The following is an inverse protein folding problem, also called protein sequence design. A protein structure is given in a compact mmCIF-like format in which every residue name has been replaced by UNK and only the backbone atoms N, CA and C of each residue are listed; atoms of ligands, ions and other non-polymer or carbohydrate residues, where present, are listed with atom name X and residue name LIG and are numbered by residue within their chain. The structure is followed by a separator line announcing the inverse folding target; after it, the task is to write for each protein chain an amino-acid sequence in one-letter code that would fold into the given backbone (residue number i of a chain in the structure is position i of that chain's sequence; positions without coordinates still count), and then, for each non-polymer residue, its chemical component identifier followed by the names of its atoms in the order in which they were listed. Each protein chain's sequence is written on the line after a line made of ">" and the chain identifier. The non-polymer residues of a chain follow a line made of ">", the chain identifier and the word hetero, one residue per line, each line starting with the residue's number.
data_IF_034938192953
#
_entry.id   IF_034938192953
#
_cell.length_a   1.000
_cell.length_b   1.000
_cell.length_c   1.000
_cell.angle_alpha   90.00
_cell.angle_beta   90.00
_cell.angle_gamma   90.00
#
_symmetry.space_group_name_H-M   'P 1'
#
loop_
_entity.id
_entity.type
_entity.pdbx_description
1 polymer ?
#
# COMPACT_ATOMS: atom_id res chain seq x y z
N UNK A 1 -10.83 -54.80 -28.81
CA UNK A 1 -11.17 -52.74 -29.30
C UNK A 1 -11.84 -52.42 -28.60
N UNK A 2 -13.17 -53.06 -27.53
CA UNK A 2 -13.99 -52.19 -26.86
C UNK A 2 -12.38 -51.34 -25.47
N UNK A 3 -12.02 -52.12 -24.99
CA UNK A 3 -10.95 -52.01 -23.79
C UNK A 3 -10.30 -50.95 -24.18
N UNK A 4 -9.94 -50.85 -25.20
CA UNK A 4 -8.81 -49.47 -25.74
C UNK A 4 -9.42 -48.34 -26.16
N UNK A 5 -10.60 -48.65 -26.55
CA UNK A 5 -11.47 -47.18 -26.36
C UNK A 5 -11.63 -46.29 -24.82
N UNK A 6 -11.96 -47.08 -23.71
CA UNK A 6 -12.39 -46.73 -22.84
C UNK A 6 -10.87 -46.43 -22.13
N UNK A 7 -9.86 -46.94 -22.38
CA UNK A 7 -8.11 -46.08 -21.38
C UNK A 7 -8.01 -44.98 -22.29
N UNK A 8 -8.13 -44.73 -23.38
CA UNK A 8 -8.37 -43.28 -25.01
C UNK A 8 -9.19 -42.15 -23.95
N UNK A 9 -10.56 -42.65 -23.59
CA UNK A 9 -11.58 -41.71 -23.05
C UNK A 9 -11.27 -41.03 -21.55
N UNK A 10 -10.68 -42.28 -20.81
CA UNK A 10 -10.36 -42.31 -19.72
C UNK A 10 -9.35 -40.76 -19.49
N UNK A 11 -7.65 -40.75 -20.45
CA UNK A 11 -6.71 -40.28 -21.06
C UNK A 11 -7.20 -38.63 -21.30
N UNK A 12 -8.41 -38.81 -22.04
CA UNK A 12 -8.90 -37.02 -22.66
C UNK A 12 -9.44 -36.68 -21.33
N UNK A 13 -10.13 -37.05 -19.97
CA UNK A 13 -10.81 -36.47 -18.92
C UNK A 13 -9.52 -35.61 -18.20
N UNK A 14 -8.43 -36.74 -18.20
CA UNK A 14 -7.28 -35.79 -17.50
C UNK A 14 -6.42 -34.63 -17.76
N UNK A 15 -7.28 -34.24 -18.88
CA UNK A 15 -6.25 -33.05 -18.97
C UNK A 15 -6.63 -32.10 -18.23
N UNK A 16 -5.73 -31.30 -16.90
CA UNK A 16 -5.89 -30.21 -16.26
C UNK A 16 -6.19 -29.31 -17.09
N UNK A 17 -7.48 -28.76 -16.61
CA UNK A 17 -8.27 -27.39 -17.20
C UNK A 17 -6.59 -26.22 -16.88
N UNK A 18 -5.61 -26.08 -17.68
CA UNK A 18 -4.60 -24.88 -16.92
C UNK A 18 -4.98 -23.66 -17.81
N UNK A 19 -5.79 -22.93 -16.47
CA UNK A 19 -6.58 -21.51 -16.71
C UNK A 19 -4.92 -20.86 -17.07
N UNK A 20 -4.29 -20.63 -18.01
CA UNK A 20 -3.60 -19.73 -18.18
C UNK A 20 -3.65 -18.63 -17.60
N UNK A 21 -3.05 -17.69 -16.63
CA UNK A 21 -3.18 -16.52 -16.28
C UNK A 21 -2.29 -15.66 -17.02
N UNK A 22 -3.28 -14.42 -17.65
CA UNK A 22 -2.44 -13.72 -18.39
C UNK A 22 -2.14 -12.86 -17.05
N UNK A 23 -0.72 -12.34 -18.09
CA UNK A 23 0.32 -11.36 -17.28
C UNK A 23 0.68 -10.33 -18.52
N UNK A 24 0.31 -8.97 -17.51
CA UNK A 24 1.21 -7.91 -18.30
C UNK A 24 2.28 -6.87 -16.95
N UNK A 25 3.72 -6.80 -17.91
CA UNK A 25 4.67 -6.06 -17.70
C UNK A 25 4.64 -4.65 -17.90
N UNK A 26 4.45 -3.53 -18.03
CA UNK A 26 4.37 -2.47 -18.37
C UNK A 26 4.54 -0.84 -17.35
N UNK A 27 4.97 -0.30 -18.66
CA UNK A 27 4.76 1.90 -17.77
C UNK A 27 4.14 2.29 -17.87
N UNK A 28 3.54 2.84 -16.81
CA UNK A 28 2.72 4.00 -17.17
C UNK A 28 3.37 5.37 -16.86
N UNK A 29 3.03 6.40 -17.71
CA UNK A 29 3.61 7.86 -18.09
C UNK A 29 2.32 8.67 -18.32
N UNK A 30 2.57 10.00 -17.59
CA UNK A 30 1.63 10.76 -17.80
C UNK A 30 2.04 11.29 -19.28
N UNK A 31 0.89 11.28 -20.36
CA UNK A 31 0.84 11.78 -21.48
C UNK A 31 1.71 12.73 -21.84
N UNK A 32 1.65 13.90 -21.07
CA UNK A 32 1.88 15.62 -21.17
C UNK A 32 3.55 15.77 -20.77
N UNK A 33 3.66 15.66 -19.43
CA UNK A 33 5.13 15.37 -18.65
C UNK A 33 6.02 14.21 -18.88
N UNK A 34 5.51 13.44 -19.56
CA UNK A 34 6.15 12.12 -19.62
C UNK A 34 6.85 11.41 -18.25
N UNK A 35 6.52 11.78 -17.23
CA UNK A 35 7.15 11.58 -15.61
C UNK A 35 5.95 10.16 -15.37
N UNK A 36 6.54 9.47 -14.57
CA UNK A 36 6.00 8.35 -14.61
C UNK A 36 5.02 8.44 -13.23
N UNK A 37 3.48 7.61 -13.65
CA UNK A 37 2.80 7.25 -12.89
C UNK A 37 2.97 6.78 -11.36
N UNK A 38 3.23 7.15 -10.49
CA UNK A 38 3.18 6.33 -9.11
C UNK A 38 1.45 5.84 -8.44
N UNK A 39 1.60 4.60 -7.87
CA UNK A 39 0.30 4.61 -7.27
C UNK A 39 -0.71 4.66 -8.49
N UNK A 40 -0.98 4.55 -9.57
CA UNK A 40 -1.78 4.49 -10.61
C UNK A 40 -2.94 2.57 -10.28
N UNK A 41 -3.79 3.01 -9.95
CA UNK A 41 -4.30 1.52 -9.62
C UNK A 41 -4.81 0.88 -11.24
N UNK A 42 -4.33 -0.50 -11.27
CA UNK A 42 -4.53 -1.31 -12.30
C UNK A 42 -5.16 -2.40 -11.70
N UNK A 43 -6.67 -2.70 -12.34
CA UNK A 43 -7.63 -3.65 -11.82
C UNK A 43 -8.66 -4.17 -12.56
N UNK A 44 -9.13 -4.87 -12.22
CA UNK A 44 -10.54 -5.85 -12.90
C UNK A 44 -11.54 -6.79 -11.93
N UNK A 45 -12.41 -7.39 -12.02
CA UNK A 45 -13.77 -7.33 -11.31
C UNK A 45 -13.05 -8.20 -10.38
N UNK A 46 -11.51 -9.17 -9.81
CA UNK A 46 -10.82 -9.78 -8.81
C UNK A 46 -9.87 -9.79 -8.34
N UNK A 47 -8.89 -8.79 -8.92
CA UNK A 47 -7.95 -8.82 -8.69
C UNK A 47 -7.25 -7.25 -9.19
N UNK A 48 -6.34 -6.96 -8.28
CA UNK A 48 -5.62 -5.70 -8.08
C UNK A 48 -4.25 -5.34 -8.34
N UNK A 49 -3.65 -4.43 -8.62
CA UNK A 49 -2.24 -4.13 -8.31
C UNK A 49 -1.81 -2.85 -8.61
N UNK A 50 -0.55 -2.31 -8.35
CA UNK A 50 -0.67 -0.45 -8.59
C UNK A 50 0.95 -0.80 -9.26
N UNK A 51 0.81 0.78 -9.94
CA UNK A 51 2.86 1.05 -10.22
C UNK A 51 3.39 1.50 -9.00
N UNK A 52 4.34 1.31 -9.30
CA UNK A 52 5.81 1.37 -8.27
C UNK A 52 6.01 2.50 -8.58
N UNK A 53 7.73 3.53 -8.21
CA UNK A 53 7.44 4.89 -7.96
C UNK A 53 8.06 5.23 -9.38
N UNK A 54 8.68 4.30 -10.43
CA UNK A 54 9.24 4.06 -12.03
C UNK A 54 7.82 4.12 -12.76
N UNK A 55 6.67 3.77 -12.07
CA UNK A 55 5.40 4.02 -13.05
C UNK A 55 5.25 2.53 -13.92
N UNK A 56 6.12 1.66 -13.54
CA UNK A 56 6.14 -0.04 -13.65
C UNK A 56 5.02 -0.97 -12.76
N UNK A 57 3.98 -1.44 -13.14
CA UNK A 57 3.41 -2.30 -12.83
C UNK A 57 3.81 -3.87 -13.65
N UNK A 58 3.36 -5.27 -12.75
CA UNK A 58 2.99 -6.61 -13.23
C UNK A 58 1.74 -6.49 -12.71
N UNK A 59 0.88 -7.44 -13.82
CA UNK A 59 -0.43 -7.51 -13.31
C UNK A 59 -0.90 -8.81 -13.96
N UNK A 60 -1.44 -10.09 -12.61
CA UNK A 60 -1.85 -11.39 -13.35
C UNK A 60 -3.28 -11.02 -13.04
N UNK A 61 -3.86 -12.19 -13.76
CA UNK A 61 -5.23 -12.65 -13.74
C UNK A 61 -5.57 -13.34 -14.40
N UNK A 62 -6.94 -14.15 -14.24
CA UNK A 62 -7.54 -15.00 -15.16
C UNK A 62 -8.56 -14.35 -15.76
N UNK A 63 -8.70 -12.90 -15.17
CA UNK A 63 -10.05 -12.32 -16.36
C UNK A 63 -8.81 -11.33 -17.15
N UNK A 64 -9.82 -11.32 -18.74
CA UNK A 64 -9.15 -10.65 -19.59
C UNK A 64 -9.11 -9.22 -19.65
N UNK A 65 -10.40 -8.23 -18.84
CA UNK A 65 -10.16 -7.22 -18.72
C UNK A 65 -9.40 -6.52 -17.85
N UNK A 66 -8.96 -5.24 -18.50
CA UNK A 66 -8.07 -4.19 -17.66
C UNK A 66 -8.60 -3.14 -17.23
N UNK A 67 -8.65 -2.76 -16.60
CA UNK A 67 -8.93 -1.48 -16.27
C UNK A 67 -8.10 -0.39 -15.01
N UNK A 68 -7.20 0.33 -15.77
CA UNK A 68 -6.17 1.49 -15.47
C UNK A 68 -6.83 2.77 -15.34
N UNK A 69 -6.64 3.55 -14.04
CA UNK A 69 -7.01 4.66 -13.34
C UNK A 69 -6.23 5.68 -12.66
N UNK A 70 -6.18 6.36 -12.32
CA UNK A 70 -5.61 7.31 -11.31
C UNK A 70 -6.28 8.50 -11.30
N UNK A 71 -6.64 9.29 -10.12
CA UNK A 71 -7.30 10.19 -10.35
C UNK A 71 -6.92 11.66 -10.72
N UNK A 72 -7.56 12.61 -11.57
CA UNK A 72 -7.06 13.71 -12.59
C UNK A 72 -6.77 13.14 -13.57
N UNK A 73 -6.90 11.95 -14.22
CA UNK A 73 -6.83 11.00 -15.50
C UNK A 73 -7.80 10.44 -16.09
N UNK A 74 -7.86 10.46 -17.09
CA UNK A 74 -8.61 9.48 -18.08
C UNK A 74 -8.95 8.21 -17.57
N UNK A 75 -9.79 7.34 -17.40
CA UNK A 75 -9.62 5.85 -17.24
C UNK A 75 -9.52 5.40 -18.29
N UNK A 76 -8.58 4.45 -18.34
CA UNK A 76 -8.14 3.37 -20.09
C UNK A 76 -8.62 1.93 -19.10
N UNK A 77 -10.06 1.69 -19.78
CA UNK A 77 -10.90 0.37 -19.48
C UNK A 77 -10.52 -0.62 -21.39
N UNK A 78 -9.45 -1.91 -21.11
CA UNK A 78 -9.08 -2.20 -22.18
C UNK A 78 -9.23 -3.94 -21.52
N UNK A 79 -8.18 -4.83 -22.70
CA UNK A 79 -7.71 -6.19 -22.13
C UNK A 79 -6.56 -6.49 -22.39
N UNK A 80 -6.14 -7.54 -21.53
CA UNK A 80 -4.68 -8.33 -21.27
C UNK A 80 -4.34 -8.22 -23.12
N UNK A 81 -5.73 -9.48 -24.12
CA UNK A 81 -5.07 -9.31 -24.75
C UNK A 81 -5.09 -7.66 -26.27
N UNK A 82 -5.23 -7.11 -25.87
CA UNK A 82 -4.97 -5.11 -26.52
C UNK A 82 -3.77 -4.90 -25.88
N UNK A 83 -3.55 -5.12 -24.57
CA UNK A 83 -2.58 -4.56 -24.02
C UNK A 83 -0.97 -5.24 -24.40
N UNK A 84 -1.20 -6.69 -24.94
CA UNK A 84 0.03 -7.47 -25.43
C UNK A 84 0.53 -7.26 -26.43
N UNK A 85 0.06 -6.46 -27.21
CA UNK A 85 -0.25 -5.70 -28.89
C UNK A 85 0.52 -4.32 -28.69
N UNK A 86 0.81 -3.49 -27.74
CA UNK A 86 0.74 -2.55 -27.47
C UNK A 86 2.52 -2.54 -27.04
N UNK A 87 2.74 -1.17 -26.86
CA UNK A 87 4.35 -0.73 -26.66
C UNK A 87 4.21 -0.91 -25.42
N UNK A 88 5.53 -1.21 -24.68
CA UNK A 88 6.08 -1.49 -22.93
C UNK A 88 5.91 -0.11 -21.95
N UNK A 89 5.30 1.12 -23.03
CA UNK A 89 4.98 2.13 -21.83
C UNK A 89 3.57 2.46 -22.73
N UNK A 90 2.65 2.88 -21.80
CA UNK A 90 1.60 3.47 -21.42
C UNK A 90 1.16 4.86 -20.99
N UNK A 91 0.51 5.52 -21.62
CA UNK A 91 0.39 6.62 -21.44
C UNK A 91 -1.00 7.28 -21.30
N UNK A 92 -1.39 7.33 -19.82
CA UNK A 92 -2.42 8.28 -19.21
C UNK A 92 -2.68 9.88 -19.70
N UNK A 93 -3.91 9.66 -20.24
CA UNK A 93 -4.41 11.52 -20.50
C UNK A 93 -4.63 12.41 -18.96
N UNK A 94 -3.96 12.97 -18.46
CA UNK A 94 -4.37 13.95 -18.00
C UNK A 94 -5.97 14.91 -18.03
N UNK A 95 -7.05 14.53 -17.30
CA UNK A 95 -7.79 14.95 -17.29
C UNK A 95 -7.86 16.29 -16.91
N UNK A 96 -8.39 17.71 -18.00
CA UNK A 96 -8.71 19.03 -17.35
C UNK A 96 -9.53 19.10 -16.17
N UNK A 97 -9.16 20.03 -15.31
CA UNK A 97 -10.22 20.21 -13.99
C UNK A 97 -11.55 21.44 -14.98
N UNK A 98 -12.29 21.47 -15.06
CA UNK A 98 -13.28 22.60 -15.00
C UNK A 98 -13.35 22.78 -13.57
N UNK A 99 -12.77 23.97 -13.05
CA UNK A 99 -13.66 24.90 -12.18
C UNK A 99 -15.01 24.89 -12.23
N UNK A 100 -15.92 24.07 -11.85
CA UNK A 100 -17.08 24.62 -11.62
C UNK A 100 -17.63 25.55 -10.34
N UNK A 101 -17.96 26.29 -10.96
CA UNK A 101 -18.66 27.59 -9.57
C UNK A 101 -18.93 26.38 -8.35
N UNK A 102 -18.19 26.18 -7.41
CA UNK A 102 -18.71 26.18 -6.40
C UNK A 102 -20.02 26.23 -5.53
N UNK A 103 -20.86 25.33 -6.23
CA UNK A 103 -22.26 24.66 -5.46
C UNK A 103 -22.08 24.61 -4.02
N UNK A 104 -22.46 25.47 -3.36
CA UNK A 104 -22.30 25.89 -1.84
C UNK A 104 -23.10 24.57 -1.22
N UNK A 105 -23.22 23.47 -1.39
CA UNK A 105 -23.97 22.74 -0.76
C UNK A 105 -24.25 23.28 0.91
N UNK A 106 -24.79 23.67 1.55
CA UNK A 106 -24.55 23.74 2.96
C UNK A 106 -24.35 22.42 4.43
N UNK A 107 -24.10 21.42 3.58
CA UNK A 107 -24.44 19.98 3.89
C UNK A 107 -22.70 20.04 4.94
N UNK A 108 -22.56 19.46 5.83
CA UNK A 108 -20.74 19.30 6.41
C UNK A 108 -20.88 18.15 5.63
N UNK A 109 -20.22 18.00 4.62
CA UNK A 109 -19.84 16.86 4.00
C UNK A 109 -18.77 15.67 4.85
N UNK A 110 -17.40 16.01 5.89
CA UNK A 110 -17.39 15.26 6.80
C UNK A 110 -18.13 14.94 7.62
N UNK A 111 -18.99 14.95 8.16
CA UNK A 111 -20.42 14.58 8.71
C UNK A 111 -20.96 13.45 8.40
N UNK A 112 -21.55 13.82 6.79
CA UNK A 112 -22.29 12.91 5.89
C UNK A 112 -20.98 11.35 5.66
N UNK A 113 -19.68 11.95 5.83
CA UNK A 113 -18.76 11.10 5.43
C UNK A 113 -18.71 9.47 6.72
N UNK A 114 -19.21 10.32 8.04
CA UNK A 114 -19.41 9.62 9.13
C UNK A 114 -20.88 8.92 9.38
N UNK A 115 -21.38 9.37 8.69
CA UNK A 115 -22.96 8.88 8.69
C UNK A 115 -22.93 7.89 8.06
N UNK A 116 -22.47 8.11 6.78
CA UNK A 116 -22.42 6.75 5.61
C UNK A 116 -21.08 5.79 5.89
N UNK A 117 -21.23 5.49 6.98
CA UNK A 117 -19.60 5.43 7.11
C UNK A 117 -20.01 3.49 7.07
N UNK A 118 -20.78 2.68 7.66
CA UNK A 118 -21.25 1.88 8.17
C UNK A 118 -21.81 1.16 6.87
N UNK A 119 -22.66 2.10 5.90
CA UNK A 119 -22.90 2.01 4.55
C UNK A 119 -21.96 1.49 3.67
N UNK A 120 -20.97 2.62 3.64
CA UNK A 120 -19.67 2.69 3.04
C UNK A 120 -18.88 1.11 3.21
N UNK A 121 -18.43 1.28 4.74
CA UNK A 121 -17.21 0.36 4.78
C UNK A 121 -17.61 -1.32 5.65
N UNK A 122 -16.74 -2.46 5.36
CA UNK A 122 -17.31 -3.42 6.30
C UNK A 122 -17.45 -3.31 7.17
N UNK A 123 -17.98 -3.54 8.21
CA UNK A 123 -18.50 -3.59 9.58
C UNK A 123 -18.64 -5.36 9.88
N UNK A 124 -18.29 -5.99 9.33
CA UNK A 124 -18.29 -7.56 9.84
C UNK A 124 -17.27 -8.35 9.72
N UNK A 125 -16.88 -9.28 10.03
CA UNK A 125 -15.20 -10.07 9.48
C UNK A 125 -15.12 -10.07 8.42
N UNK A 126 -14.15 -10.02 7.84
CA UNK A 126 -13.43 -10.30 6.46
C UNK A 126 -11.78 -10.79 6.29
N UNK A 127 -11.21 -10.73 5.41
CA UNK A 127 -10.33 -11.22 5.09
C UNK A 127 -9.56 -10.60 3.73
N UNK A 128 -8.36 -10.26 3.55
CA UNK A 128 -8.14 -9.60 2.83
C UNK A 128 -6.58 -10.23 2.05
N UNK A 129 -5.73 -10.30 0.67
CA UNK A 129 -4.69 -10.66 0.70
C UNK A 129 -4.18 -9.63 0.37
N UNK A 130 -3.18 -9.68 0.83
CA UNK A 130 -2.10 -8.16 0.58
C UNK A 130 -0.57 -8.42 0.16
N UNK A 131 0.01 -7.53 -0.65
CA UNK A 131 1.26 -7.61 -0.80
C UNK A 131 1.66 -6.14 0.50
N UNK A 132 2.90 -6.54 1.12
CA UNK A 132 3.29 -5.57 1.91
C UNK A 132 5.30 -5.34 1.85
N UNK A 133 5.61 -4.21 1.26
CA UNK A 133 6.76 -3.91 0.74
C UNK A 133 7.22 -3.55 2.17
N UNK A 134 8.31 -3.56 2.84
CA UNK A 134 9.11 -2.35 3.53
C UNK A 134 10.33 -2.38 3.04
N UNK A 135 10.79 -0.76 3.84
CA UNK A 135 12.14 -0.68 2.82
C UNK A 135 12.70 0.08 4.00
N UNK A 136 14.44 -0.06 4.25
CA UNK A 136 14.92 1.18 5.30
C UNK A 136 15.96 1.73 4.58
N UNK A 137 16.00 2.52 4.71
CA UNK A 137 17.39 3.60 4.28
C UNK A 137 18.18 3.81 5.61
N UNK A 138 19.40 4.37 5.47
CA UNK A 138 20.14 4.82 6.97
C UNK A 138 21.28 5.81 6.14
N UNK A 139 20.73 6.99 6.56
CA UNK A 139 21.27 8.76 6.02
C UNK A 139 21.23 8.31 4.28
N UNK A 140 20.39 8.03 3.91
CA UNK A 140 19.75 8.08 2.28
C UNK A 140 20.23 7.27 1.42
N UNK A 141 20.66 6.01 2.32
CA UNK A 141 21.19 4.55 1.43
C UNK A 141 20.33 3.85 1.69
N UNK A 142 19.85 3.10 0.94
CA UNK A 142 19.27 1.98 0.73
C UNK A 142 20.10 0.62 1.99
N UNK A 143 19.34 0.20 2.84
CA UNK A 143 19.95 -0.70 3.40
C UNK A 143 18.86 -2.41 3.62
N UNK A 144 18.14 -2.00 3.79
CA UNK A 144 17.26 -3.11 3.12
C UNK A 144 15.90 -3.38 2.31
N UNK A 145 15.44 -3.97 2.56
CA UNK A 145 14.23 -4.47 1.66
C UNK A 145 13.30 -5.88 1.96
N UNK A 146 12.19 -5.55 2.72
CA UNK A 146 11.57 -6.76 2.73
C UNK A 146 10.28 -6.67 2.28
N UNK A 147 9.28 -8.07 1.24
CA UNK A 147 8.73 -7.86 0.98
C UNK A 147 7.96 -9.39 1.57
N UNK A 148 6.62 -8.79 1.98
CA UNK A 148 5.50 -9.83 2.19
C UNK A 148 4.49 -10.21 1.26
N UNK A 149 4.01 -11.64 1.13
CA UNK A 149 2.40 -12.18 0.59
C UNK A 149 1.52 -12.64 2.03
N UNK A 150 0.68 -12.49 1.98
CA UNK A 150 -0.17 -12.65 3.31
C UNK A 150 -1.74 -12.15 3.15
N UNK A 151 -2.54 -12.75 4.05
CA UNK A 151 -3.82 -12.23 4.45
C UNK A 151 -3.96 -11.75 5.91
N UNK A 152 -4.76 -11.04 5.71
CA UNK A 152 -4.90 -10.28 7.06
C UNK A 152 -6.55 -10.73 7.39
N UNK A 153 -7.14 -10.88 8.65
CA UNK A 153 -8.28 -10.71 9.11
C UNK A 153 -8.58 -10.19 9.64
N UNK A 154 -9.42 -9.19 9.39
CA UNK A 154 -10.21 -8.08 10.70
C UNK A 154 -11.50 -8.64 10.90
N UNK A 155 -12.08 -7.77 12.10
CA UNK A 155 -13.33 -7.37 12.10
C UNK A 155 -14.37 -6.70 11.90
N UNK A 156 -13.67 -5.17 11.18
CA UNK A 156 -13.56 -4.14 10.60
C UNK A 156 -13.01 -3.34 10.32
N UNK A 157 -13.71 -2.71 8.91
CA UNK A 157 -12.25 -1.80 8.72
C UNK A 157 -12.37 -0.40 9.06
N UNK A 158 -13.18 0.17 9.42
CA UNK A 158 -12.67 1.38 10.40
C UNK A 158 -13.08 1.12 11.87
N UNK A 159 -12.18 1.36 12.81
CA UNK A 159 -12.03 1.54 14.18
C UNK A 159 -10.80 1.48 15.01
N UNK A 160 -10.56 1.57 16.12
CA UNK A 160 -9.52 1.52 17.31
C UNK A 160 -9.25 -0.04 17.32
N UNK A 161 -9.44 -1.24 15.81
CA UNK A 161 -8.77 -2.28 16.16
C UNK A 161 -7.25 -2.51 16.40
N UNK A 162 -6.87 -3.47 17.80
CA UNK A 162 -5.71 -3.21 17.97
C UNK A 162 -4.85 -4.61 17.71
N UNK A 163 -5.84 -5.70 17.24
CA UNK A 163 -5.32 -7.08 16.81
C UNK A 163 -6.10 -7.45 15.98
N UNK A 164 -4.79 -7.09 14.89
CA UNK A 164 -5.14 -7.82 13.37
C UNK A 164 -4.80 -9.52 13.37
N UNK A 165 -5.41 -10.60 12.96
CA UNK A 165 -4.49 -11.77 12.90
C UNK A 165 -4.21 -11.65 11.37
N UNK A 166 -2.76 -12.52 11.17
CA UNK A 166 -2.12 -12.65 9.73
C UNK A 166 -2.05 -14.13 9.60
N UNK A 167 -2.05 -14.67 8.16
CA UNK A 167 -1.49 -15.29 7.64
C UNK A 167 -0.37 -14.84 6.55
N UNK A 168 0.53 -15.09 6.87
CA UNK A 168 2.10 -14.84 6.18
C UNK A 168 1.87 -16.53 5.16
N UNK A 169 2.14 -16.21 3.85
CA UNK A 169 2.26 -16.84 2.87
C UNK A 169 3.74 -17.02 2.06
N UNK A 170 4.11 -15.77 2.00
CA UNK A 170 6.04 -15.74 1.17
C UNK A 170 6.51 -14.79 1.52
N UNK A 171 7.11 -14.87 2.14
CA UNK A 171 8.29 -13.76 2.30
C UNK A 171 9.87 -13.79 1.29
N UNK A 172 10.26 -12.36 0.75
CA UNK A 172 11.41 -12.43 0.63
C UNK A 172 11.87 -11.02 1.18
N UNK A 173 13.36 -10.78 1.17
CA UNK A 173 14.09 -10.35 2.33
C UNK A 173 15.67 -10.18 1.55
N UNK A 174 15.95 -8.42 1.51
CA UNK A 174 17.30 -8.55 0.75
C UNK A 174 17.92 -7.54 1.89
N UNK A 175 19.05 -7.14 2.76
CA UNK A 175 19.70 -5.91 3.19
C UNK A 175 21.28 -7.05 3.67
N UNK A 176 21.76 -5.55 4.47
CA UNK A 176 23.06 -4.91 4.27
C UNK A 176 23.14 -4.86 5.54
N UNK A 177 23.79 -5.87 6.82
CA UNK A 177 24.09 -5.38 7.81
C UNK A 177 25.65 -4.79 8.44
N UNK A 178 26.03 -3.31 8.67
CA UNK A 178 27.52 -2.75 8.76
C UNK A 178 28.32 -3.85 9.64
N UNK A 179 29.23 -4.10 9.58
CA UNK A 179 30.29 -5.14 10.73
C UNK A 179 30.36 -4.51 12.01
N UNK A 180 30.42 -4.81 12.99
CA UNK A 180 30.68 -3.76 14.70
C UNK A 180 29.20 -2.71 14.98
N UNK A 181 28.91 -2.35 14.40
CA UNK A 181 27.45 -1.52 14.56
C UNK A 181 26.33 -2.57 15.04
N UNK A 182 25.58 -1.97 16.42
CA UNK A 182 24.26 -2.71 16.52
C UNK A 182 23.47 -1.70 15.64
N UNK A 183 22.43 -3.22 15.15
CA UNK A 183 21.32 -2.25 14.36
C UNK A 183 20.01 -2.29 15.40
N UNK A 184 20.61 -2.89 16.86
CA UNK A 184 18.99 -3.37 17.29
C UNK A 184 18.46 -2.25 18.13
N UNK A 185 19.05 -0.79 18.21
CA UNK A 185 18.40 -0.34 18.98
C UNK A 185 16.90 1.05 18.71
N UNK A 186 16.68 0.49 17.41
CA UNK A 186 15.23 1.54 16.67
C UNK A 186 14.10 0.31 17.02
N UNK A 187 13.03 0.90 17.84
CA UNK A 187 11.80 -0.12 17.59
C UNK A 187 11.06 0.01 16.28
N UNK A 188 11.39 -0.93 15.08
CA UNK A 188 10.86 -1.20 14.09
C UNK A 188 9.36 -1.78 14.58
N UNK A 189 8.37 -1.80 13.87
CA UNK A 189 7.03 -1.24 13.54
C UNK A 189 6.97 -3.04 13.81
N UNK A 190 5.54 -3.67 14.35
CA UNK A 190 5.43 -4.83 14.02
C UNK A 190 4.02 -4.71 13.06
N UNK A 191 3.85 -5.97 12.42
CA UNK A 191 2.60 -5.76 11.55
C UNK A 191 1.40 -5.00 11.83
N UNK A 192 0.88 -5.23 13.38
CA UNK A 192 -0.20 -4.98 13.89
C UNK A 192 -0.23 -3.28 14.18
N UNK A 193 1.17 -2.67 14.34
CA UNK A 193 1.64 -1.23 14.20
C UNK A 193 0.97 -0.98 12.69
N UNK A 194 1.55 -0.84 11.83
CA UNK A 194 1.71 -0.60 10.15
C UNK A 194 0.21 -1.17 9.78
N UNK A 195 -0.58 -2.07 9.96
CA UNK A 195 -2.01 -2.32 9.78
C UNK A 195 -2.95 -1.25 10.30
N UNK A 196 -2.88 -0.76 11.93
CA UNK A 196 -3.21 -0.02 12.73
C UNK A 196 -3.27 1.53 12.00
N UNK A 197 -2.18 2.12 11.52
CA UNK A 197 -1.82 3.33 11.22
C UNK A 197 -2.94 3.53 9.94
N UNK A 198 -3.05 2.28 8.91
CA UNK A 198 -3.98 2.07 7.94
C UNK A 198 -5.49 2.50 8.16
N UNK A 199 -5.75 1.64 9.73
CA UNK A 199 -7.11 1.38 10.22
C UNK A 199 -8.36 2.33 10.26
N UNK A 200 -6.99 3.47 10.61
CA UNK A 200 -7.91 5.10 11.74
C UNK A 200 -8.14 6.00 10.28
N UNK A 201 -9.14 5.82 9.29
CA UNK A 201 -9.34 6.62 8.33
C UNK A 201 -10.25 7.53 8.73
N UNK A 202 -10.90 7.39 9.73
CA UNK A 202 -12.31 8.23 9.77
C UNK A 202 -11.76 8.95 11.74
N UNK A 203 -10.89 8.84 12.27
CA UNK A 203 -10.37 9.37 13.72
C UNK A 203 -9.69 10.58 13.54
N UNK A 204 -10.21 11.68 13.07
CA UNK A 204 -9.87 13.20 13.27
C UNK A 204 -11.36 13.36 14.37
N UNK A 205 -11.17 13.77 15.17
CA UNK A 205 -12.34 14.30 16.30
C UNK A 205 -12.22 15.38 15.53
N UNK A 206 -13.53 15.94 14.80
CA UNK A 206 -13.66 16.94 14.44
C UNK A 206 -13.53 18.60 15.46
N UNK A 207 -13.98 18.56 16.80
CA UNK A 207 -13.50 19.44 17.83
C UNK A 207 -12.41 20.00 17.59
N UNK A 208 -11.37 19.28 17.50
CA UNK A 208 -9.59 19.16 17.01
C UNK A 208 -9.22 20.31 16.03
N UNK A 209 -10.25 20.20 15.28
CA UNK A 209 -9.33 20.49 13.66
C UNK A 209 -10.25 21.73 12.98
N UNK A 210 -9.78 22.69 12.22
CA UNK A 210 -9.72 23.43 11.71
C UNK A 210 -10.35 22.47 9.52
N UNK A 211 -11.40 22.84 9.13
CA UNK A 211 -11.58 21.90 7.60
C UNK A 211 -11.55 23.19 7.10
N UNK A 212 -11.04 23.16 5.94
CA UNK A 212 -11.18 24.27 4.92
C UNK A 212 -12.54 23.89 4.05
N UNK A 213 -12.97 25.08 2.92
CA UNK A 213 -14.11 24.81 2.43
C UNK A 213 -13.70 23.74 1.42
N UNK A 214 -14.86 22.77 1.26
CA UNK A 214 -14.38 21.55 -0.44
C UNK A 214 -14.16 21.99 -1.55
N UNK A 215 -12.97 21.62 -1.94
CA UNK A 215 -12.62 22.02 -3.21
C UNK A 215 -13.06 21.02 -4.21
N UNK A 216 -13.68 21.10 -5.60
CA UNK A 216 -14.06 20.18 -6.27
C UNK A 216 -12.77 19.87 -7.09
N UNK A 217 -12.69 18.50 -7.02
CA UNK A 217 -11.52 18.15 -8.10
C UNK A 217 -11.84 17.38 -9.30
N UNK A 218 -13.33 16.78 -9.57
CA UNK A 218 -13.96 16.13 -10.63
C UNK A 218 -15.82 16.35 -10.04
N UNK A 219 -16.36 15.56 -11.20
CA UNK A 219 -17.83 15.85 -11.18
C UNK A 219 -18.36 15.30 -9.88
N UNK A 220 -16.72 14.07 -9.02
CA UNK A 220 -17.58 13.01 -7.98
C UNK A 220 -16.81 12.98 -6.88
N UNK A 221 -15.81 14.27 -6.97
CA UNK A 221 -14.56 14.24 -6.34
C UNK A 221 -14.76 15.52 -5.35
N UNK A 222 -14.43 15.55 -4.02
CA UNK A 222 -14.21 16.90 -3.34
C UNK A 222 -13.11 17.17 -2.41
N UNK A 223 -11.92 17.93 -2.70
CA UNK A 223 -11.00 17.82 -1.64
C UNK A 223 -11.12 18.71 -0.22
N UNK A 224 -10.63 17.90 0.66
CA UNK A 224 -11.46 18.88 2.08
C UNK A 224 -9.45 18.70 2.51
N UNK A 225 -9.01 19.56 3.18
CA UNK A 225 -7.54 20.20 3.88
C UNK A 225 -8.21 20.05 5.17
N UNK A 226 -7.45 19.63 6.05
CA UNK A 226 -7.28 19.75 7.73
C UNK A 226 -6.13 19.99 8.71
N UNK A 227 -6.10 21.09 9.19
CA UNK A 227 -5.08 21.51 10.45
C UNK A 227 -5.78 21.74 11.50
N UNK A 228 -4.94 21.69 13.04
CA UNK A 228 -5.15 21.21 14.31
C UNK A 228 -5.54 23.01 14.42
N UNK A 229 -6.67 22.92 15.84
CA UNK A 229 -6.86 24.19 16.36
C UNK A 229 -5.83 24.79 17.17
N UNK A 230 -4.93 23.76 17.60
CA UNK A 230 -3.92 23.80 18.71
C UNK A 230 -2.83 24.02 17.77
N UNK A 231 -2.16 25.23 17.77
CA UNK A 231 -0.80 25.93 16.80
C UNK A 231 0.30 24.99 17.34
N UNK A 232 0.38 24.46 18.74
CA UNK A 232 1.39 24.07 19.66
C UNK A 232 1.13 22.48 19.48
N UNK A 233 0.44 21.35 19.06
CA UNK A 233 0.10 20.58 19.22
C UNK A 233 0.71 19.30 18.32
N UNK A 234 2.41 18.66 18.86
CA UNK A 234 3.43 18.16 18.08
C UNK A 234 2.92 16.64 17.36
N UNK A 235 1.77 16.48 18.37
CA UNK A 235 0.82 15.16 17.75
C UNK A 235 -0.41 15.29 17.02
N UNK A 236 -0.68 16.10 16.59
CA UNK A 236 -1.87 16.46 15.68
C UNK A 236 -0.86 16.71 14.23
N UNK A 237 -1.58 15.49 13.18
CA UNK A 237 -1.07 16.00 12.18
C UNK A 237 -2.01 17.20 11.19
N UNK A 238 -1.36 17.14 9.72
CA UNK A 238 -2.00 18.28 9.19
C UNK A 238 -2.65 17.14 7.94
N UNK A 239 -3.21 17.14 7.20
CA UNK A 239 -3.78 16.61 5.64
C UNK A 239 -4.87 17.02 4.74
N UNK A 240 -5.27 16.23 4.10
CA UNK A 240 -6.86 16.38 3.61
C UNK A 240 -7.49 14.87 3.52
N UNK A 241 -8.80 15.03 3.36
CA UNK A 241 -9.58 14.06 2.51
C UNK A 241 -9.87 14.34 0.94
N UNK A 242 -9.91 13.41 -0.21
CA UNK A 242 -10.84 13.41 -1.07
C UNK A 242 -12.35 12.03 -0.81
N UNK A 243 -13.33 13.04 -0.99
CA UNK A 243 -14.36 12.32 -0.53
C UNK A 243 -15.10 12.24 -2.02
N UNK A 244 -16.02 11.00 -2.35
CA UNK A 244 -17.00 10.90 -3.19
C UNK A 244 -18.43 11.78 -2.87
N UNK A 245 -18.88 12.45 -3.43
CA UNK A 245 -19.87 13.21 -3.38
C UNK A 245 -21.56 12.69 -3.75
N UNK A 246 -21.30 11.10 -4.44
CA UNK A 246 -22.16 10.61 -4.15
C UNK A 246 -22.97 9.69 -3.36
N UNK A 247 -21.74 8.74 -2.68
CA UNK A 247 -22.22 8.07 -1.21
C UNK A 247 -20.99 8.68 -0.21
N UNK A 248 -20.65 9.72 -0.28
CA UNK A 248 -19.65 10.18 0.93
C UNK A 248 -18.25 9.67 1.13
N UNK A 249 -18.15 8.42 0.44
CA UNK A 249 -17.38 7.87 0.96
C UNK A 249 -15.76 8.72 0.88
N UNK A 250 -15.00 7.78 1.55
CA UNK A 250 -13.45 8.32 1.34
C UNK A 250 -12.96 7.87 0.16
N UNK A 251 -12.16 8.60 -0.75
CA UNK A 251 -11.43 8.43 -1.68
C UNK A 251 -10.02 7.89 -1.34
N UNK A 252 -9.60 9.02 -0.72
CA UNK A 252 -8.26 9.29 -0.49
C UNK A 252 -7.95 10.10 1.03
N UNK A 253 -6.89 9.58 1.63
CA UNK A 253 -6.50 10.22 3.13
C UNK A 253 -5.25 10.55 2.67
N UNK A 254 -4.26 12.06 3.61
CA UNK A 254 -3.55 12.03 3.58
C UNK A 254 -3.25 12.67 4.70
N UNK A 255 -2.17 12.08 5.79
CA UNK A 255 -2.04 13.07 6.89
C UNK A 255 -0.64 12.82 7.00
N UNK A 256 -0.02 13.89 7.85
CA UNK A 256 1.55 13.95 7.55
C UNK A 256 1.77 15.10 9.10
N UNK A 257 3.14 14.65 9.41
CA UNK A 257 3.70 15.99 10.40
C UNK A 257 3.11 17.00 10.07
N UNK A 258 2.99 18.12 10.79
CA UNK A 258 3.12 19.67 10.98
C UNK A 258 4.45 19.75 10.82
N UNK A 259 5.19 20.39 9.79
CA UNK A 259 6.04 21.11 9.87
C UNK A 259 6.77 22.64 10.68
N UNK A 260 5.13 23.20 11.76
CA UNK A 260 5.71 24.28 12.62
C UNK A 260 5.44 23.69 13.77
N UNK A 261 5.13 22.22 13.91
CA UNK A 261 4.93 21.55 15.70
C UNK A 261 6.25 20.68 14.99
N UNK A 262 6.88 19.96 14.10
CA UNK A 262 8.00 18.96 14.43
C UNK A 262 9.13 18.80 15.40
N UNK A 263 9.92 20.30 15.27
CA UNK A 263 10.87 20.41 15.76
C UNK A 263 9.88 20.11 17.48
N UNK A 264 9.26 20.04 18.24
CA UNK A 264 8.65 19.81 19.72
C UNK A 264 8.97 18.53 19.88
N UNK A 265 8.43 17.53 19.21
CA UNK A 265 8.63 16.16 19.20
C UNK A 265 10.04 16.16 19.70
N UNK A 266 9.72 15.44 21.35
CA UNK A 266 10.84 15.24 22.66
C UNK A 266 11.76 14.04 21.78
N UNK A 267 12.93 13.54 22.06
CA UNK A 267 13.84 12.76 21.63
C UNK A 267 13.10 11.81 23.03
N UNK A 268 13.14 10.18 23.17
CA UNK A 268 12.82 9.05 23.44
C UNK A 268 14.12 8.76 23.41
N UNK A 269 15.21 8.04 24.94
CA UNK A 269 16.26 7.75 25.18
C UNK A 269 16.33 6.91 25.87
N UNK A 270 16.97 6.17 25.20
CA UNK A 270 17.23 4.53 25.95
C UNK A 270 19.04 4.49 26.13
N UNK A 271 19.52 3.57 26.88
CA UNK A 271 21.07 3.65 27.36
C UNK A 271 21.81 4.50 26.36
N UNK A 272 21.28 3.74 25.22
CA UNK A 272 22.75 3.92 24.44
C UNK A 272 22.39 5.07 22.69
N UNK A 273 20.88 5.32 22.85
CA UNK A 273 20.43 6.43 21.88
C UNK A 273 19.82 7.03 22.10
N UNK A 274 19.15 8.25 21.73
CA UNK A 274 18.45 9.02 21.79
C UNK A 274 18.12 9.28 20.29
N UNK A 275 16.55 9.07 20.72
CA UNK A 275 15.81 9.04 18.78
C UNK A 275 14.47 10.43 19.13
N UNK A 276 13.99 10.74 17.69
CA UNK A 276 12.79 10.82 17.76
C UNK A 276 12.17 11.45 16.14
N UNK A 277 11.20 10.93 16.01
CA UNK A 277 10.31 11.16 14.60
C UNK A 277 10.71 12.47 13.91
N UNK A 278 11.13 13.06 13.40
CA UNK A 278 11.81 14.05 12.14
C UNK A 278 10.20 14.44 11.19
N UNK A 279 9.80 13.24 10.21
CA UNK A 279 8.74 13.29 9.37
C UNK A 279 7.96 12.04 9.61
N UNK A 280 6.79 12.13 9.38
CA UNK A 280 5.57 11.37 9.03
C UNK A 280 4.57 11.74 7.95
N UNK A 281 4.94 10.55 7.48
CA UNK A 281 3.74 11.08 5.93
C UNK A 281 2.98 9.34 5.67
N UNK A 282 1.60 9.34 5.84
CA UNK A 282 0.90 8.31 5.18
C UNK A 282 -0.41 8.90 4.02
N UNK A 283 -0.69 8.09 3.61
CA UNK A 283 -1.25 8.02 2.40
C UNK A 283 -2.13 6.39 2.04
N UNK A 284 -3.47 6.91 2.20
CA UNK A 284 -4.63 5.66 1.70
C UNK A 284 -5.18 5.92 0.60
N UNK A 285 -5.19 4.88 -0.41
CA UNK A 285 -6.22 5.27 -1.52
C UNK A 285 -7.45 3.97 -1.03
N UNK A 286 -8.60 4.61 -1.24
CA UNK A 286 -9.92 3.29 -0.88
C UNK A 286 -10.69 3.30 -2.29
N UNK A 287 -10.86 2.13 -2.55
CA UNK A 287 -11.77 1.53 -3.82
C UNK A 287 -12.55 0.90 -3.44
N UNK A 288 -13.94 0.96 -4.13
CA UNK A 288 -15.09 0.39 -4.16
C UNK A 288 -15.43 -0.96 -4.51
N UNK A 289 -14.90 -2.26 -4.06
CA UNK A 289 -15.15 -3.58 -4.37
C UNK A 289 -16.87 -4.01 -5.43
N UNK A 290 -16.90 -4.41 -6.78
CA UNK A 290 -17.88 -3.85 -7.09
C UNK A 290 -19.07 -5.19 -7.09
N UNK A 291 -18.64 -6.25 -6.10
CA UNK A 291 -18.94 -7.65 -5.82
C UNK A 291 -19.62 -7.22 -4.74
N UNK A 292 -19.08 -6.65 -3.34
CA UNK A 292 -19.89 -6.50 -2.05
C UNK A 292 -19.99 -5.00 -1.95
N UNK A 293 -20.02 -4.23 -3.39
CA UNK A 293 -20.46 -2.93 -2.25
C UNK A 293 -19.78 -1.68 -1.74
N UNK A 294 -18.49 -2.23 -1.32
CA UNK A 294 -17.62 -2.26 -0.02
C UNK A 294 -16.57 -1.36 -0.15
N UNK A 295 -16.18 -0.50 0.31
CA UNK A 295 -14.68 0.35 0.01
C UNK A 295 -13.47 -0.74 1.11
N UNK A 296 -12.76 -0.64 0.58
CA UNK A 296 -11.49 -1.27 1.26
C UNK A 296 -10.03 -0.66 0.70
N UNK A 297 -9.24 -0.71 1.54
CA UNK A 297 -7.87 -0.23 1.19
C UNK A 297 -7.13 -0.51 0.06
N UNK A 298 -7.43 -0.05 -0.94
CA UNK A 298 -6.63 -0.98 -2.09
C UNK A 298 -5.30 -0.79 -2.14
N UNK A 299 -4.17 0.76 -1.91
CA UNK A 299 -3.45 0.76 -1.29
C UNK A 299 -3.07 2.00 -0.48
N UNK A 300 -2.17 1.74 0.17
CA UNK A 300 -1.32 3.12 1.35
C UNK A 300 0.01 2.68 1.36
N UNK A 301 0.22 3.96 1.75
CA UNK A 301 2.29 3.70 1.53
C UNK A 301 2.23 4.90 3.31
N UNK A 302 3.17 4.58 3.87
CA UNK A 302 3.53 4.82 5.21
C UNK A 302 5.58 5.12 5.10
N UNK A 303 5.18 6.72 4.93
CA UNK A 303 6.92 7.00 5.21
C UNK A 303 7.17 7.69 6.85
N UNK A 304 8.04 6.86 7.64
CA UNK A 304 8.38 7.46 8.70
C UNK A 304 9.79 7.91 8.93
N UNK A 305 10.56 9.12 8.92
CA UNK A 305 11.94 9.27 9.18
C UNK A 305 12.24 9.52 11.03
N UNK A 306 13.28 8.73 11.35
CA UNK A 306 13.60 8.77 12.46
C UNK A 306 15.23 9.59 12.95
N UNK A 307 15.51 10.37 13.25
CA UNK A 307 16.55 11.29 13.79
C UNK A 307 17.04 10.13 14.87
N UNK A 308 18.70 9.46 15.19
CA UNK A 308 18.93 9.22 16.26
C UNK A 308 20.31 9.75 16.58
N UNK A 309 20.83 9.38 17.89
CA UNK A 309 22.12 9.70 18.18
C UNK A 309 22.75 8.84 18.86
N UNK A 310 23.93 7.99 18.41
CA UNK A 310 24.68 6.74 19.26
C UNK A 310 26.25 7.73 19.62
N UNK A 311 25.99 8.29 21.11
CA UNK A 311 26.92 8.84 21.48
C UNK A 311 26.83 10.38 20.71
N UNK A 312 28.00 10.21 19.60
CA UNK A 312 27.95 11.71 18.78
C UNK A 312 27.02 11.48 17.51
N UNK A 313 27.56 10.50 16.83
CA UNK A 313 27.27 10.50 15.86
C UNK A 313 25.33 10.06 15.31
N UNK A 314 25.34 11.13 14.67
CA UNK A 314 23.94 11.46 13.99
C UNK A 314 24.06 10.56 12.86
N UNK A 315 22.48 9.34 13.00
CA UNK A 315 21.91 8.72 11.88
C UNK A 315 20.34 9.31 11.92
N UNK A 316 20.46 8.94 10.65
CA UNK A 316 19.02 9.51 9.94
C UNK A 316 18.63 7.90 9.33
N UNK A 317 17.46 7.32 10.17
CA UNK A 317 16.55 6.45 9.21
C UNK A 317 15.23 6.93 8.52
N UNK A 318 14.98 6.03 7.36
CA UNK A 318 14.04 6.18 6.47
C UNK A 318 13.33 4.97 6.15
N UNK A 319 12.34 5.00 6.85
CA UNK A 319 11.30 3.94 6.73
C UNK A 319 10.19 3.76 6.08
N UNK A 320 9.75 3.37 4.94
CA UNK A 320 8.81 3.09 3.95
C UNK A 320 7.94 1.48 4.30
N UNK A 321 6.37 1.92 4.32
CA UNK A 321 5.72 0.90 4.19
C UNK A 321 4.67 0.89 3.00
N UNK A 322 4.75 -0.35 1.94
CA UNK A 322 3.92 0.01 0.89
C UNK A 322 2.68 -1.32 0.63
N UNK A 323 1.49 -0.57 0.90
CA UNK A 323 0.35 -1.75 0.72
C UNK A 323 -0.07 -2.02 -0.52
N UNK A 324 -0.55 -2.79 -1.04
CA UNK A 324 -1.16 -3.62 -1.99
C UNK A 324 -2.12 -4.46 -1.41
N UNK A 325 -3.62 -4.54 -1.32
CA UNK A 325 -4.62 -5.52 -0.96
C UNK A 325 -4.64 -5.80 -2.56
N UNK A 326 -4.41 -7.10 -2.89
CA UNK A 326 -4.42 -8.13 -4.45
C UNK A 326 -5.91 -8.76 -4.23
N UNK A 327 -6.66 -8.89 -3.25
CA UNK A 327 -7.71 -9.56 -3.39
C UNK A 327 -8.37 -8.96 -2.10
N UNK A 328 -9.50 -8.12 -2.85
CA UNK A 328 -10.29 -7.81 -0.98
C UNK A 328 -11.56 -8.73 -0.88
N UNK A 329 -12.16 -8.82 0.15
CA UNK A 329 -12.94 -10.02 0.44
C UNK A 329 -12.66 -11.58 0.15
N UNK A 330 -11.67 -11.74 0.56
CA UNK A 330 -11.24 -13.36 0.06
C UNK A 330 -12.38 -14.23 0.83
N UNK A 331 -11.87 -15.25 0.81
CA UNK A 331 -12.42 -16.99 1.66
C UNK A 331 -12.17 -16.64 3.15
N UNK A 332 -13.24 -16.31 3.99
CA UNK A 332 -12.95 -16.29 5.65
C UNK A 332 -12.46 -17.96 5.78
N UNK A 333 -13.28 -18.86 5.18
CA UNK A 333 -13.44 -20.54 5.84
C UNK A 333 -11.42 -20.95 5.57
N UNK A 334 -10.70 -20.51 4.12
CA UNK A 334 -9.48 -20.91 4.07
C UNK A 334 -8.65 -20.25 5.15
N UNK A 335 -9.16 -19.11 5.78
CA UNK A 335 -7.97 -18.59 6.78
C UNK A 335 -7.39 -19.30 7.68
N UNK A 336 -6.18 -19.79 8.04
CA UNK A 336 -5.10 -20.00 9.31
C UNK A 336 -4.29 -19.26 9.48
N UNK A 337 -4.25 -18.35 10.72
CA UNK A 337 -3.10 -17.38 11.41
C UNK A 337 -2.21 -18.14 11.67
N UNK A 338 -0.82 -17.71 10.99
CA UNK A 338 0.30 -18.70 11.17
C UNK A 338 1.37 -17.74 11.68
N UNK A 339 1.41 -16.31 11.74
CA UNK A 339 2.32 -15.44 12.85
C UNK A 339 1.76 -15.11 13.69
N UNK A 340 2.46 -14.20 14.69
CA UNK A 340 2.13 -13.13 15.74
C UNK A 340 2.34 -11.57 15.10
N UNK A 341 1.62 -10.86 15.03
CA UNK A 341 1.72 -9.97 14.20
C UNK A 341 1.83 -8.72 15.46
N UNK A 342 2.73 -8.83 16.64
CA UNK A 342 2.73 -8.33 17.44
C UNK A 342 4.66 -7.92 16.96
N UNK A 343 5.16 -9.40 16.40
CA UNK A 343 6.77 -9.42 16.39
C UNK A 343 7.14 -8.36 15.45
N UNK A 344 8.63 -8.08 15.14
CA UNK A 344 8.98 -6.73 15.12
C UNK A 344 9.09 -7.66 13.29
N UNK A 345 8.34 -6.75 12.66
CA UNK A 345 8.77 -7.18 10.65
C UNK A 345 10.04 -7.99 10.82
N UNK A 346 11.33 -6.68 10.42
CA UNK A 346 12.31 -7.30 10.06
C UNK A 346 12.79 -8.84 10.83
N UNK A 347 12.12 -9.09 11.85
CA UNK A 347 12.51 -10.25 12.92
C UNK A 347 11.54 -11.55 12.29
N UNK A 348 10.41 -11.33 11.29
CA UNK A 348 9.67 -12.63 11.02
C UNK A 348 10.54 -13.00 9.63
N UNK A 349 10.09 -14.53 9.96
CA UNK A 349 10.71 -15.71 8.91
C UNK A 349 9.67 -16.20 8.27
N UNK A 350 9.74 -16.52 6.91
CA UNK A 350 8.58 -17.09 6.16
C UNK A 350 9.60 -17.39 5.53
N UNK A 351 9.32 -18.87 4.72
CA UNK A 351 10.05 -19.37 3.62
C UNK A 351 9.86 -18.68 2.34
N UNK A 352 10.92 -18.50 1.77
CA UNK A 352 10.79 -17.93 0.04
C UNK A 352 10.29 -19.13 -0.86
N UNK A 353 9.28 -18.83 -1.66
CA UNK A 353 9.68 -19.91 -2.69
C UNK A 353 9.09 -18.69 -4.19
N UNK A 354 10.33 -18.97 -5.15
CA UNK A 354 10.36 -18.15 -6.12
C UNK A 354 9.27 -18.35 -7.15
N UNK A 355 8.58 -19.31 -7.25
CA UNK A 355 7.36 -19.40 -8.44
C UNK A 355 5.91 -19.00 -7.86
N UNK A 356 5.60 -19.01 -6.42
CA UNK A 356 5.07 -17.96 -5.68
C UNK A 356 5.36 -16.71 -6.16
N UNK A 357 6.29 -15.89 -5.94
CA UNK A 357 6.27 -13.99 -6.24
C UNK A 357 6.05 -13.81 -8.08
N UNK A 358 6.55 -15.12 -9.03
CA UNK A 358 6.41 -15.15 -10.29
C UNK A 358 5.18 -15.10 -10.60
N UNK A 359 4.00 -15.38 -9.91
CA UNK A 359 2.65 -15.50 -10.19
C UNK A 359 1.42 -14.11 -9.74
N UNK A 360 2.23 -13.79 -8.50
CA UNK A 360 1.55 -12.73 -7.78
C UNK A 360 1.46 -11.60 -8.53
N UNK A 361 0.44 -10.70 -7.77
CA UNK A 361 -0.10 -9.10 -8.08
C UNK A 361 0.78 -8.51 -6.99
N UNK A 362 1.89 -8.06 -7.10
CA UNK A 362 3.13 -7.18 -6.16
C UNK A 362 3.70 -5.80 -6.68
N UNK A 363 4.12 -5.28 -6.37
CA UNK A 363 5.01 -3.86 -6.55
C UNK A 363 6.15 -4.45 -7.31
N UNK A 364 6.76 -4.24 -8.62
CA UNK A 364 7.89 -4.66 -8.90
C UNK A 364 8.80 -3.58 -8.38
N UNK A 365 10.21 -4.15 -8.26
CA UNK A 365 11.11 -3.75 -7.89
C UNK A 365 11.28 -2.32 -8.28
N UNK A 366 11.83 -1.34 -7.73
CA UNK A 366 12.41 0.02 -8.21
C UNK A 366 13.31 -0.60 -9.59
N UNK A 367 14.44 0.41 -10.08
CA UNK A 367 15.34 0.41 -10.28
C UNK A 367 16.28 0.95 -9.50
N UNK A 368 16.46 1.56 -8.41
CA UNK A 368 17.17 2.18 -7.25
C UNK A 368 17.40 0.45 -6.20
N UNK A 369 16.18 -0.73 -6.15
CA UNK A 369 16.01 -1.92 -5.45
C UNK A 369 16.82 -2.93 -6.43
N UNK A 370 16.40 -2.76 -7.46
CA UNK A 370 17.60 -3.60 -8.35
C UNK A 370 19.11 -3.50 -8.49
N UNK A 371 19.76 -2.24 -8.74
CA UNK A 371 20.62 -1.74 -8.34
C UNK A 371 21.06 -1.82 -6.98
N UNK A 372 20.00 -1.90 -5.80
CA UNK A 372 20.82 -2.20 -4.65
C UNK A 372 21.05 -3.86 -4.48
N UNK A 373 19.64 -4.54 -4.97
CA UNK A 373 20.15 -5.90 -4.76
C UNK A 373 21.56 -6.55 -5.61
N UNK A 374 21.66 -5.88 -6.67
CA UNK A 374 22.69 -6.59 -7.89
C UNK A 374 24.05 -5.70 -7.37
N UNK A 375 24.39 -4.49 -6.83
CA UNK A 375 26.17 -4.65 -6.33
C UNK A 375 26.56 -5.30 -5.13
N UNK A 376 27.91 -5.43 -5.85
CA UNK A 376 28.82 -5.85 -4.96
C UNK A 376 28.88 -5.56 -3.79
N UNK A 377 28.89 -6.42 -2.61
CA UNK A 377 29.02 -5.30 -0.82
C UNK A 377 29.98 -6.20 -0.24
N UNK A 378 31.13 -4.91 0.19
CA UNK A 378 32.26 -5.53 0.83
C UNK A 378 32.11 -6.45 1.89
N UNK A 379 32.46 -7.31 1.64
CA UNK A 379 32.47 -8.66 2.89
C UNK A 379 32.77 -8.18 3.77
N UNK A 380 34.19 -7.30 3.95
CA UNK A 380 34.99 -6.81 4.88
C UNK A 380 34.21 -5.76 5.96
N UNK A 381 33.33 -5.12 5.29
CA UNK A 381 32.64 -4.12 6.13
C UNK A 381 30.95 -4.56 6.32
N UNK A 382 30.32 -5.15 4.92
CA UNK A 382 28.76 -5.67 5.48
C UNK A 382 28.88 -7.38 5.79
N UNK A 383 27.55 -7.65 6.13
CA UNK A 383 27.17 -8.81 6.35
C UNK A 383 25.87 -8.83 5.28
N UNK A 384 25.48 -9.65 4.26
CA UNK A 384 24.36 -9.46 3.17
C UNK A 384 23.46 -10.60 4.00
N UNK A 385 22.74 -10.50 4.07
CA UNK A 385 21.11 -10.94 4.67
C UNK A 385 20.43 -10.79 3.14
N UNK A 386 20.39 -12.36 2.74
CA UNK A 386 18.93 -12.81 1.82
C UNK A 386 18.65 -13.86 1.70
N UNK A 387 17.66 -14.16 1.61
CA UNK A 387 16.63 -15.35 1.13
C UNK A 387 16.16 -16.00 -0.01
N UNK A 388 16.61 -15.10 -0.97
CA UNK A 388 16.65 -15.50 -2.61
C UNK A 388 17.98 -14.82 -3.68
#
# INVERSE_FOLDING_TARGET
>A
MKKNIIAILTYITLIPLSFSQNTLSKYLVDKETKAPLKSATIHNANDYTVTNDDGHFVFYSSNDSVTIKMLGYETLKTTFKALSRTKDTLYLIPKPFQLDEVTLSNKNIIQEAYNHASTNYPMEPFVEDFFLRCILKRNGELVKIEDFSGRIKRDKLLGAEKNFTFQLLNMRKFGIEKKGVRADDFNIPSLNDVFQWWSNILFLNQENYHFSRPKTIDEQHQKIEYTPKSEDDYQKSIGYFIINTDDYAIKERIYKTNPKTIHKIPYTKKPFIKYRTIDYYCKDKLEKDAKKGKYFIANAIVNVKVEGYVGEERIVYDVSFELIVTHPFSDLSTFKANVNGKKELFKLDVPYNKEFWETQNQLPLTNEMRDFINKPHNPKEYRVISNF
#
